data_IF_912869834344
#
_entry.id   IF_912869834344
#
_cell.length_a   1.000
_cell.length_b   1.000
_cell.length_c   1.000
_cell.angle_alpha   90.00
_cell.angle_beta   90.00
_cell.angle_gamma   90.00
#
_symmetry.space_group_name_H-M   'P 1'
#
loop_
_entity.id
_entity.type
_entity.pdbx_description
1 polymer ?
#
# COMPACT_ATOMS: atom_id res chain seq x y z
N UNK A 1 3.86 5.30 -20.42
CA UNK A 1 3.88 4.19 -18.88
C UNK A 1 4.96 4.25 -17.77
N UNK A 2 5.15 4.38 -16.48
CA UNK A 2 6.63 4.74 -16.19
C UNK A 2 7.28 3.35 -16.44
N UNK A 3 8.34 3.35 -16.52
CA UNK A 3 9.64 2.58 -16.90
C UNK A 3 9.87 1.29 -15.79
N UNK A 4 9.12 1.60 -14.64
CA UNK A 4 9.52 0.27 -13.54
C UNK A 4 8.43 -0.73 -13.93
N UNK A 5 9.56 -1.84 -14.29
CA UNK A 5 8.94 -3.38 -14.57
C UNK A 5 8.22 -4.07 -13.49
N UNK A 6 6.82 -3.98 -13.50
CA UNK A 6 5.69 -4.38 -12.74
C UNK A 6 6.06 -6.18 -12.26
N UNK A 7 6.95 -6.89 -11.77
CA UNK A 7 7.40 -8.04 -11.74
C UNK A 7 6.78 -8.65 -9.90
N UNK A 8 6.52 -7.80 -9.17
CA UNK A 8 6.07 -7.81 -8.34
C UNK A 8 5.01 -6.89 -7.81
N UNK A 9 3.87 -7.65 -6.86
CA UNK A 9 2.63 -6.37 -6.72
C UNK A 9 2.80 -6.76 -4.91
N UNK A 10 2.47 -6.27 -4.28
CA UNK A 10 2.32 -6.71 -2.93
C UNK A 10 0.75 -5.98 -2.64
N UNK A 11 0.16 -7.06 -2.43
CA UNK A 11 -1.27 -6.35 -1.73
C UNK A 11 -1.07 -6.45 -0.21
N UNK A 12 -1.81 -5.23 -0.01
CA UNK A 12 -1.71 -4.91 2.05
C UNK A 12 -2.83 -4.79 2.19
N UNK A 13 -3.87 -4.87 2.92
CA UNK A 13 -5.08 -4.42 3.51
C UNK A 13 -4.22 -2.18 4.15
N UNK A 14 -5.38 -1.72 3.41
CA UNK A 14 -5.23 -0.22 4.03
C UNK A 14 -5.07 0.12 5.41
N UNK A 15 -6.10 -0.71 6.16
CA UNK A 15 -5.97 0.06 7.62
C UNK A 15 -5.20 -0.53 8.52
N UNK A 16 -4.06 -1.59 8.22
CA UNK A 16 -2.96 -2.15 8.79
C UNK A 16 -1.30 -1.27 8.48
N UNK A 17 -1.20 -0.17 9.37
CA UNK A 17 -0.30 0.72 8.85
C UNK A 17 1.43 0.37 9.39
N UNK A 18 1.26 -1.50 10.21
CA UNK A 18 2.27 -1.59 10.18
C UNK A 18 2.65 -2.35 8.70
N UNK A 19 1.68 -3.33 8.20
CA UNK A 19 2.27 -3.26 6.82
C UNK A 19 2.66 -2.22 5.73
N UNK A 20 1.89 -0.95 5.66
CA UNK A 20 1.84 0.03 4.73
C UNK A 20 3.38 0.61 4.97
N UNK A 21 3.89 0.68 6.23
CA UNK A 21 5.11 0.99 6.51
C UNK A 21 6.33 0.07 5.91
N UNK A 22 5.83 -1.36 6.72
CA UNK A 22 6.81 -2.21 6.10
C UNK A 22 6.90 -2.38 4.55
N UNK A 23 5.84 -2.33 3.97
CA UNK A 23 6.23 -2.39 2.17
C UNK A 23 7.33 -1.13 1.77
N UNK A 24 7.53 -0.24 2.35
CA UNK A 24 8.74 0.42 1.78
C UNK A 24 10.01 -0.12 2.33
N UNK A 25 10.38 -1.03 3.11
CA UNK A 25 11.11 -1.87 3.33
C UNK A 25 11.75 -2.77 2.64
N UNK A 26 10.72 -3.53 1.68
CA UNK A 26 10.95 -4.11 0.81
C UNK A 26 11.50 -4.36 -0.85
N UNK A 27 12.25 -5.29 -0.98
CA UNK A 27 12.66 -5.74 -2.82
C UNK A 27 10.98 -5.89 -3.43
N UNK A 28 10.64 -5.04 -3.43
CA UNK A 28 8.97 -5.30 -4.51
C UNK A 28 9.31 -3.82 -5.65
N UNK A 29 8.32 -4.54 -6.35
CA UNK A 29 8.17 -3.23 -7.64
C UNK A 29 6.90 -2.34 -7.66
N UNK A 30 5.97 -3.24 -6.84
CA UNK A 30 4.24 -2.12 -6.43
C UNK A 30 4.10 -3.08 -5.41
N UNK A 31 3.59 -1.61 -4.17
CA UNK A 31 2.81 -1.76 -3.31
C UNK A 31 0.91 -1.33 -3.87
N UNK A 32 0.01 -2.68 -3.58
CA UNK A 32 -1.27 -2.53 -3.66
C UNK A 32 -2.09 -2.04 -2.61
N UNK A 33 -2.23 -0.94 -2.54
CA UNK A 33 -3.00 -0.64 -1.02
C UNK A 33 -4.73 -0.99 -0.96
N UNK A 34 -5.11 -2.23 0.02
CA UNK A 34 -6.57 -2.40 -0.72
C UNK A 34 -7.58 -2.16 0.25
N UNK A 35 -8.71 -1.49 -0.14
CA UNK A 35 -10.04 -1.22 0.06
C UNK A 35 -11.40 -2.04 0.06
N UNK A 36 -10.62 -3.23 -0.25
CA UNK A 36 -11.73 -4.21 -0.65
C UNK A 36 -12.00 -5.95 -0.02
N UNK A 37 -11.49 -6.81 -0.76
CA UNK A 37 -11.91 -8.17 0.65
C UNK A 37 -10.80 -8.22 1.04
N UNK A 38 -9.24 -7.85 1.40
CA UNK A 38 -8.45 -7.58 2.64
C UNK A 38 -9.02 -6.75 3.65
N UNK A 39 -9.89 -6.07 3.47
CA UNK A 39 -10.38 -5.10 4.66
C UNK A 39 -12.10 -5.14 5.12
N UNK A 40 -12.00 -5.49 6.29
CA UNK A 40 -13.16 -6.17 6.93
C UNK A 40 -14.36 -4.65 6.90
N UNK A 41 -15.63 -4.92 6.24
CA UNK A 41 -16.39 -3.77 6.34
C UNK A 41 -16.32 -2.94 7.52
N UNK A 42 -16.31 -3.17 8.91
CA UNK A 42 -15.95 -2.00 9.98
C UNK A 42 -14.91 -1.41 9.96
N UNK A 43 -13.63 -1.75 9.08
CA UNK A 43 -12.76 -1.02 8.80
C UNK A 43 -12.46 -0.24 7.30
N UNK A 44 -13.39 0.19 6.47
CA UNK A 44 -13.30 0.73 5.20
C UNK A 44 -12.55 2.03 5.47
N UNK A 45 -13.13 2.56 6.53
CA UNK A 45 -12.96 4.02 6.88
C UNK A 45 -11.31 4.40 7.44
N UNK A 46 -11.43 3.23 8.07
CA UNK A 46 -9.94 3.04 9.04
C UNK A 46 -8.99 2.74 7.55
N UNK A 47 -8.87 2.06 6.60
CA UNK A 47 -8.81 1.70 5.61
C UNK A 47 -8.17 2.94 4.48
N UNK A 48 -9.29 3.48 4.58
CA UNK A 48 -9.03 5.23 3.75
C UNK A 48 -8.05 6.15 4.22
N UNK A 49 -8.47 5.94 5.34
CA UNK A 49 -7.65 6.87 6.34
C UNK A 49 -6.01 6.72 6.05
N UNK A 50 -6.03 5.54 6.39
CA UNK A 50 -4.85 4.54 6.52
C UNK A 50 -3.67 4.85 5.73
N UNK A 51 -4.54 4.61 4.30
CA UNK A 51 -4.05 5.01 2.80
C UNK A 51 -3.42 6.31 3.10
N UNK A 52 -4.54 6.89 2.76
CA UNK A 52 -3.71 8.37 2.58
C UNK A 52 -2.90 8.75 3.36
N UNK A 53 -2.75 8.59 5.28
CA UNK A 53 -1.74 8.66 5.87
C UNK A 53 -0.60 8.22 5.45
N UNK A 54 -0.16 7.03 4.95
CA UNK A 54 0.79 6.20 3.91
C UNK A 54 0.72 6.81 2.72
N UNK A 55 0.34 6.90 2.11
CA UNK A 55 0.70 8.24 0.65
C UNK A 55 1.43 9.37 1.32
N UNK A 56 0.95 9.85 2.04
CA UNK A 56 1.41 11.07 2.79
C UNK A 56 2.82 11.07 3.36
N UNK A 57 2.74 10.39 3.82
CA UNK A 57 3.88 9.87 5.03
C UNK A 57 5.10 8.99 4.93
N UNK A 58 4.68 8.18 4.42
CA UNK A 58 5.96 7.27 3.76
C UNK A 58 6.19 6.98 2.52
N UNK A 59 7.58 7.10 2.98
CA UNK A 59 8.52 7.48 1.33
C UNK A 59 8.60 5.84 0.70
N UNK A 60 8.00 5.03 -0.22
CA UNK A 60 7.92 4.56 -0.95
C UNK A 60 9.19 3.83 -1.91
N UNK A 61 9.95 5.13 -2.01
CA UNK A 61 11.08 5.49 -3.11
C UNK A 61 10.57 5.69 -4.49
N UNK A 62 11.20 4.27 -5.30
CA UNK A 62 10.49 4.14 -6.87
C UNK A 62 9.28 3.02 -6.55
N UNK A 63 9.00 2.89 -5.73
CA UNK A 63 7.47 1.70 -6.36
C UNK A 63 6.73 2.59 -6.24
N UNK A 64 5.58 1.22 -7.45
CA UNK A 64 4.87 2.07 -7.78
C UNK A 64 3.49 1.87 -6.30
N UNK A 65 2.73 2.75 -6.52
CA UNK A 65 1.81 3.19 -5.05
C UNK A 65 0.05 2.74 -6.75
N UNK A 66 -0.66 1.93 -5.78
CA UNK A 66 -1.88 1.84 -6.34
C UNK A 66 -2.74 1.57 -5.28
#
# INVERSE_FOLDING_TARGET
>A
MPETARRTFLLLPGHEPRKTAKAATLAIDAVIFDMEDGVPPTHKQAARDGIHAALTNVNYGRRERM
#
